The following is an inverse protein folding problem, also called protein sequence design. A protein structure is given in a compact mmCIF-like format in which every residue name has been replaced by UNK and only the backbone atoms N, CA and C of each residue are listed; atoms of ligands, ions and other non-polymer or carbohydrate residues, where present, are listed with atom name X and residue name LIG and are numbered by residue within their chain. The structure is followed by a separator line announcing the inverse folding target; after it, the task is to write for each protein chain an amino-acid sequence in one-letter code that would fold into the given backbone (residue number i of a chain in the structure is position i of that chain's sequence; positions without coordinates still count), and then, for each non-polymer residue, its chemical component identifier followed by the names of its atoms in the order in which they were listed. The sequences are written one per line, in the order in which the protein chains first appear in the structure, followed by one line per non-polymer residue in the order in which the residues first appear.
data_IF_439889261727
#
_entry.id   IF_439889261727
#
_cell.length_a   1.000
_cell.length_b   1.000
_cell.length_c   1.000
_cell.angle_alpha   90.00
_cell.angle_beta   90.00
_cell.angle_gamma   90.00
#
_symmetry.space_group_name_H-M   'P 1'
#
loop_
_entity.id
_entity.type
_entity.pdbx_description
1 polymer ?
#
# COMPACT_ATOMS: atom_id res chain seq x y z
N UNK A 1 -2.28 -27.04 2.49
CA UNK A 1 -2.18 -26.20 1.83
C UNK A 1 -2.25 -24.51 2.09
N UNK A 2 -1.29 -23.85 2.36
CA UNK A 2 -1.43 -22.48 2.38
C UNK A 2 -2.27 -21.89 1.67
N UNK A 3 -2.94 -21.17 2.08
CA UNK A 3 -4.18 -20.36 1.80
C UNK A 3 -3.14 -19.21 0.38
N UNK A 4 -3.44 -19.05 -1.02
CA UNK A 4 -3.45 -17.84 -1.46
C UNK A 4 -3.58 -16.42 -1.04
N UNK A 5 -2.34 -15.33 -0.95
CA UNK A 5 -2.59 -14.03 -0.78
C UNK A 5 -2.16 -13.58 -1.84
N UNK A 6 -2.91 -12.47 -2.06
CA UNK A 6 -2.24 -11.39 -3.40
C UNK A 6 -2.84 -9.60 -2.62
N UNK A 7 -1.98 -9.18 -3.26
CA UNK A 7 -2.32 -7.75 -2.91
C UNK A 7 -3.10 -6.85 -3.90
N UNK A 8 -3.82 -5.95 -3.60
CA UNK A 8 -4.48 -5.14 -4.26
C UNK A 8 -3.80 -3.85 -4.05
N UNK A 9 -2.77 -3.08 -4.73
CA UNK A 9 -2.84 -1.94 -4.38
C UNK A 9 -3.08 -0.45 -5.32
N UNK A 10 -4.17 0.04 -4.53
CA UNK A 10 -4.61 1.41 -5.09
C UNK A 10 -3.53 2.76 -5.89
N UNK A 11 -3.93 2.46 -7.28
CA UNK A 11 -2.33 3.66 -7.74
C UNK A 11 -3.78 4.56 -8.70
N UNK A 12 -5.02 4.66 -8.74
CA UNK A 12 -5.57 4.73 -9.61
C UNK A 12 -5.47 6.75 -9.78
N UNK A 13 -5.72 7.09 -8.01
CA UNK A 13 -5.46 8.50 -7.98
C UNK A 13 -4.71 9.63 -8.92
N UNK A 14 -5.10 10.78 -9.58
CA UNK A 14 -4.44 11.82 -10.51
C UNK A 14 -3.58 12.56 -9.46
N UNK A 15 -3.95 12.67 -8.21
CA UNK A 15 -2.84 13.19 -7.76
C UNK A 15 -2.44 14.49 -7.80
N UNK A 16 -3.67 15.87 -7.64
CA UNK A 16 -3.69 17.24 -8.38
C UNK A 16 -2.72 17.73 -7.73
N UNK A 17 -2.92 17.69 -6.17
CA UNK A 17 -2.12 18.34 -5.32
C UNK A 17 -0.89 18.00 -5.24
N UNK A 18 -0.22 17.08 -6.13
CA UNK A 18 1.54 17.11 -6.69
C UNK A 18 1.78 18.41 -7.53
N UNK A 19 0.40 18.92 -8.26
CA UNK A 19 1.22 19.73 -9.72
C UNK A 19 2.12 19.35 -10.09
N UNK A 20 1.91 18.10 -10.83
CA UNK A 20 2.98 17.40 -11.93
C UNK A 20 1.88 16.58 -12.77
N UNK A 21 2.57 16.29 -14.33
CA UNK A 21 1.66 15.75 -15.18
C UNK A 21 2.56 14.22 -14.81
N UNK A 22 2.95 13.99 -14.19
CA UNK A 22 3.61 12.13 -13.79
C UNK A 22 2.69 12.11 -12.87
N UNK A 23 2.47 10.60 -12.86
CA UNK A 23 1.55 9.79 -11.73
C UNK A 23 2.17 10.20 -10.46
N UNK A 24 1.22 10.03 -9.62
CA UNK A 24 1.41 10.66 -8.47
C UNK A 24 2.13 9.15 -7.75
N UNK A 25 1.87 7.90 -7.56
CA UNK A 25 3.10 7.08 -6.95
C UNK A 25 4.25 6.77 -7.92
N UNK A 26 4.14 7.75 -8.90
CA UNK A 26 6.22 7.23 -9.68
C UNK A 26 7.06 8.47 -9.71
N UNK A 27 6.44 9.21 -8.46
CA UNK A 27 7.57 10.22 -7.65
C UNK A 27 8.42 9.56 -6.80
N UNK A 28 10.03 9.58 -7.02
CA UNK A 28 10.96 8.88 -6.67
C UNK A 28 10.88 9.51 -5.02
N UNK A 29 11.63 8.28 -4.03
CA UNK A 29 12.07 8.90 -2.60
C UNK A 29 12.92 7.81 -3.16
N UNK A 30 14.05 8.28 -2.63
CA UNK A 30 15.76 7.55 -2.34
C UNK A 30 16.07 6.88 -3.28
N UNK A 31 15.34 7.11 -5.12
CA UNK A 31 16.40 6.86 -5.77
C UNK A 31 15.02 5.29 -6.52
N UNK A 32 14.00 5.75 -5.83
CA UNK A 32 12.81 4.53 -6.09
C UNK A 32 11.41 5.43 -6.15
N UNK A 33 10.67 5.04 -6.90
CA UNK A 33 9.05 5.10 -6.68
C UNK A 33 8.57 5.36 -5.90
N UNK A 34 7.80 5.77 -5.39
CA UNK A 34 6.99 5.59 -4.00
C UNK A 34 6.22 4.12 -4.28
N UNK A 35 5.32 4.06 -5.17
CA UNK A 35 5.27 2.59 -5.42
C UNK A 35 5.90 1.48 -5.27
N UNK A 36 6.98 1.42 -5.47
CA UNK A 36 8.22 0.57 -5.38
C UNK A 36 8.42 0.03 -4.11
N UNK A 37 8.46 1.06 -3.35
CA UNK A 37 8.77 1.29 -1.79
C UNK A 37 7.56 0.12 -0.79
N UNK A 38 6.11 0.68 -1.88
CA UNK A 38 5.12 -0.50 -1.02
C UNK A 38 5.01 -1.83 -1.86
N UNK A 39 5.64 -2.13 -3.15
CA UNK A 39 5.66 -3.16 -3.58
C UNK A 39 6.92 -4.36 -2.65
N UNK A 40 8.19 -3.41 -2.46
CA UNK A 40 8.70 -4.02 -1.39
C UNK A 40 8.19 -4.73 -0.10
N UNK A 41 7.84 -3.99 0.37
CA UNK A 41 7.15 -4.14 1.93
C UNK A 41 6.06 -5.23 1.55
N UNK A 42 5.29 -5.72 0.45
CA UNK A 42 4.31 -6.45 0.41
C UNK A 42 4.94 -7.48 -0.25
N UNK A 43 5.74 -7.96 -1.37
CA UNK A 43 6.20 -9.12 -1.98
C UNK A 43 6.48 -10.15 -1.37
N UNK A 44 6.91 -10.05 -0.04
CA UNK A 44 7.70 -11.12 0.75
C UNK A 44 6.39 -11.63 1.52
N UNK A 45 5.66 -11.12 1.51
CA UNK A 45 3.95 -11.62 2.34
C UNK A 45 2.74 -12.25 1.33
N UNK A 46 2.68 -12.07 0.24
CA UNK A 46 2.09 -12.67 -1.13
C UNK A 46 2.55 -13.51 -1.65
N UNK A 47 1.81 -14.54 -2.31
CA UNK A 47 1.77 -15.49 -3.07
C UNK A 47 1.89 -15.40 -4.44
N UNK A 48 0.93 -14.33 -4.67
CA UNK A 48 0.59 -14.25 -6.02
C UNK A 48 1.07 -12.73 -6.33
N UNK A 49 0.97 -12.56 -7.85
CA UNK A 49 1.61 -11.06 -8.12
C UNK A 49 0.51 -10.40 -7.89
N UNK A 50 1.19 -8.77 -7.02
CA UNK A 50 0.06 -7.66 -6.32
C UNK A 50 -0.58 -7.51 -8.17
N UNK A 51 -1.42 -6.90 -7.58
CA UNK A 51 -2.58 -6.22 -8.32
C UNK A 51 -2.42 -4.92 -8.01
N UNK A 52 -2.21 -3.95 -9.31
CA UNK A 52 -2.17 -2.33 -9.23
C UNK A 52 -3.21 -2.22 -10.26
N UNK A 53 -3.98 -1.13 -9.38
CA UNK A 53 -5.31 -1.02 -10.14
C UNK A 53 -4.80 0.38 -10.07
N UNK A 54 -4.73 0.92 -11.75
CA UNK A 54 -4.59 2.23 -12.64
C UNK A 54 -5.76 3.21 -12.76
N UNK A 55 -5.15 4.35 -12.76
CA UNK A 55 -6.62 5.36 -14.18
C UNK A 55 -5.62 6.11 -14.04
N UNK A 56 -5.23 7.38 -14.16
CA UNK A 56 -4.24 8.38 -14.47
C UNK A 56 -3.26 8.20 -14.69
N UNK A 57 -2.46 8.32 -15.93
CA UNK A 57 -1.50 7.81 -16.48
C UNK A 57 -0.62 6.38 -15.85
N UNK A 58 -1.31 5.33 -16.24
CA UNK A 58 -1.48 4.29 -15.74
C UNK A 58 -0.34 3.67 -16.33
N UNK A 59 0.19 4.04 -17.99
CA UNK A 59 1.39 3.50 -18.56
C UNK A 59 2.55 3.49 -18.10
N UNK A 60 3.04 4.76 -17.48
CA UNK A 60 4.06 5.22 -16.88
C UNK A 60 4.51 4.13 -15.45
N UNK A 61 3.57 3.45 -15.01
CA UNK A 61 3.42 2.59 -14.01
C UNK A 61 3.79 1.19 -14.71
N UNK A 62 3.18 0.92 -15.44
CA UNK A 62 3.15 -0.39 -16.81
C UNK A 62 4.92 -0.68 -17.14
N UNK A 63 5.32 0.74 -17.24
CA UNK A 63 6.78 0.57 -18.25
C UNK A 63 7.86 0.07 -17.28
N UNK A 64 7.49 0.92 -15.73
CA UNK A 64 8.24 0.74 -14.94
C UNK A 64 8.39 -0.65 -14.19
N UNK A 65 6.81 -1.22 -14.06
CA UNK A 65 6.93 -2.63 -13.31
C UNK A 65 6.74 -3.44 -14.23
N UNK A 66 6.56 -3.25 -15.40
CA UNK A 66 6.44 -4.28 -16.40
C UNK A 66 5.47 -5.79 -15.82
N UNK A 67 6.01 -7.52 -16.03
CA UNK A 67 5.35 -7.95 -15.64
C UNK A 67 5.59 -8.66 -13.85
N UNK A 68 6.32 -7.72 -13.06
CA UNK A 68 6.53 -7.74 -11.75
C UNK A 68 4.87 -7.71 -11.19
N UNK A 69 3.86 -7.29 -11.97
CA UNK A 69 2.14 -6.85 -11.65
C UNK A 69 1.56 -7.23 -11.99
N UNK A 70 0.09 -7.77 -12.19
CA UNK A 70 -0.98 -8.04 -12.78
C UNK A 70 -1.70 -6.20 -12.53
N UNK A 71 -2.44 -5.87 -13.94
CA UNK A 71 -2.80 -4.75 -13.67
C UNK A 71 -4.89 -4.71 -13.85
N UNK A 72 -5.09 -3.64 -12.97
CA UNK A 72 -7.00 -3.42 -13.29
C UNK A 72 -6.47 -2.46 -13.61
N UNK A 73 -7.77 -1.55 -14.22
CA UNK A 73 -8.32 -0.32 -14.69
C UNK A 73 -9.17 0.26 -14.32
N UNK A 74 -9.02 0.99 -12.89
CA UNK A 74 -10.58 1.79 -12.45
C UNK A 74 -11.43 2.73 -13.71
N UNK A 75 -12.40 2.09 -14.00
CA UNK A 75 -12.97 2.56 -15.21
C UNK A 75 -13.73 4.15 -15.09
N UNK A 76 -14.00 4.70 -13.95
CA UNK A 76 -14.39 5.95 -13.59
C UNK A 76 -13.59 6.89 -12.42
N UNK A 77 -12.86 7.30 -13.50
CA UNK A 77 -11.72 8.74 -13.07
C UNK A 77 -12.42 10.22 -13.50
N UNK A 78 -12.26 10.56 -11.99
CA UNK A 78 -11.99 10.54 -10.51
C UNK A 78 -13.31 9.63 -10.20
N UNK A 79 -12.70 8.58 -9.10
CA UNK A 79 -13.63 7.42 -8.71
C UNK A 79 -13.02 7.74 -7.25
N UNK A 80 -14.13 6.78 -6.31
CA UNK A 80 -13.31 6.84 -5.01
C UNK A 80 -12.34 5.46 -5.29
N UNK A 81 -11.96 5.15 -3.32
CA UNK A 81 -11.01 3.30 -3.45
C UNK A 81 -11.97 2.44 -3.30
N UNK A 82 -13.46 2.33 -3.31
CA UNK A 82 -14.26 1.33 -3.66
C UNK A 82 -14.40 0.92 -5.04
N UNK A 83 -14.67 2.15 -5.81
CA UNK A 83 -14.43 1.74 -6.82
C UNK A 83 -13.13 1.25 -7.76
N UNK A 84 -12.09 1.72 -7.53
CA UNK A 84 -10.73 1.03 -7.60
C UNK A 84 -10.43 -0.20 -7.06
N UNK A 85 -10.94 -0.61 -5.55
CA UNK A 85 -11.01 -1.71 -5.12
C UNK A 85 -11.86 -2.60 -6.21
N UNK A 86 -12.81 -2.32 -6.67
CA UNK A 86 -13.75 -3.54 -6.92
C UNK A 86 -13.30 -3.41 -8.42
N UNK A 87 -11.97 -2.73 -8.82
CA UNK A 87 -11.97 -2.83 -10.32
C UNK A 87 -10.39 -3.71 -9.95
N UNK A 88 -9.84 -3.79 -8.87
CA UNK A 88 -8.60 -4.65 -8.19
C UNK A 88 -9.02 -5.97 -8.26
N UNK A 89 -10.26 -5.96 -7.47
CA UNK A 89 -11.28 -7.54 -7.20
C UNK A 89 -11.21 -8.31 -8.51
N UNK A 90 -12.07 -7.68 -9.72
CA UNK A 90 -12.19 -8.16 -11.06
C UNK A 90 -11.03 -9.07 -11.42
N UNK A 91 -9.78 -8.51 -11.22
CA UNK A 91 -8.14 -9.53 -11.39
C UNK A 91 -7.60 -10.29 -10.44
N UNK A 92 -8.62 -10.21 -9.53
CA UNK A 92 -8.13 -11.52 -8.37
C UNK A 92 -9.21 -12.95 -8.78
N UNK A 93 -8.04 -13.79 -9.50
CA UNK A 93 -8.72 -15.34 -9.75
C UNK A 93 -9.36 -16.33 -9.02
N UNK A 94 -8.40 -16.45 -7.70
CA UNK A 94 -8.61 -17.17 -6.69
C UNK A 94 -9.99 -16.64 -5.77
N UNK A 95 -10.78 -17.92 -5.30
CA UNK A 95 -11.85 -18.14 -5.14
C UNK A 95 -11.37 -17.86 -3.37
N UNK A 96 -10.54 -18.61 -2.99
CA UNK A 96 -9.94 -19.00 -1.67
C UNK A 96 -8.70 -17.91 -1.41
N UNK A 97 -8.85 -17.64 -0.06
CA UNK A 97 -7.45 -17.10 0.30
C UNK A 97 -7.71 -15.78 0.80
N UNK A 98 -6.39 -14.46 0.96
CA UNK A 98 -6.36 -13.42 1.40
C UNK A 98 -6.36 -11.99 0.88
N UNK A 99 -6.62 -11.18 0.53
CA UNK A 99 -6.48 -10.06 -0.48
C UNK A 99 -6.33 -8.68 0.90
N UNK A 100 -5.12 -8.45 0.52
CA UNK A 100 -4.33 -7.25 1.15
C UNK A 100 -4.58 -6.01 0.28
N UNK A 101 -4.96 -4.88 0.62
CA UNK A 101 -5.52 -4.25 0.18
C UNK A 101 -4.94 -2.44 0.30
N UNK A 102 -4.26 -2.25 0.14
CA UNK A 102 -3.47 -0.84 0.37
C UNK A 102 -3.36 0.12 -0.75
N UNK A 103 -2.96 1.40 0.00
CA UNK A 103 -2.41 2.53 -0.93
C UNK A 103 -1.53 2.52 -1.86
N UNK A 104 -1.22 2.70 -2.95
CA UNK A 104 0.43 2.97 -3.84
C UNK A 104 0.70 3.99 -2.98
N UNK A 105 0.69 4.57 -2.43
CA UNK A 105 1.08 5.98 -2.34
C UNK A 105 1.95 6.17 -0.53
N UNK A 106 1.84 4.73 -0.37
CA UNK A 106 2.44 4.37 1.71
C UNK A 106 3.52 4.35 1.66
N UNK A 107 4.78 4.82 1.20
CA UNK A 107 6.11 4.31 0.87
C UNK A 107 6.91 3.81 2.46
N UNK A 108 6.16 4.56 3.62
CA UNK A 108 6.87 3.81 4.70
C UNK A 108 6.08 3.29 5.72
N UNK A 109 5.22 2.15 4.84
CA UNK A 109 4.84 0.91 5.59
C UNK A 109 5.82 -0.15 5.86
N UNK A 110 6.06 -0.80 6.71
CA UNK A 110 7.20 -1.26 7.01
C UNK A 110 6.89 -3.36 6.43
N UNK A 111 8.11 -3.87 6.51
CA UNK A 111 7.53 -5.32 5.98
C UNK A 111 7.24 -5.78 7.00
N UNK A 112 7.36 -5.82 8.48
CA UNK A 112 6.43 -5.81 9.53
C UNK A 112 5.38 -5.93 10.08
N UNK A 113 5.04 -4.75 9.45
CA UNK A 113 3.55 -4.23 9.34
C UNK A 113 2.26 -4.67 8.44
N UNK A 114 2.90 -5.22 7.54
CA UNK A 114 2.83 -6.20 6.48
C UNK A 114 2.06 -7.42 6.62
N UNK A 115 3.42 -7.90 7.25
CA UNK A 115 3.18 -9.01 7.85
C UNK A 115 2.03 -9.68 9.13
N UNK A 116 2.07 -8.27 9.98
CA UNK A 116 1.42 -8.60 11.04
C UNK A 116 -0.13 -8.52 10.62
N UNK A 117 -0.46 -7.68 9.49
CA UNK A 117 -1.50 -7.92 8.95
C UNK A 117 -2.51 -8.93 8.55
N UNK A 118 -1.07 -9.48 7.81
CA UNK A 118 -1.97 -10.76 6.84
C UNK A 118 -2.07 -11.83 7.39
N UNK A 119 -0.78 -11.87 8.53
CA UNK A 119 -0.94 -12.94 9.82
C UNK A 119 -2.34 -13.05 10.63
N UNK A 120 -2.98 -11.18 11.31
CA UNK A 120 -4.13 -11.38 11.64
C UNK A 120 -5.43 -11.75 10.92
N UNK A 121 -5.30 -11.54 10.01
CA UNK A 121 -6.37 -11.68 8.88
C UNK A 121 -7.17 -13.53 9.24
N UNK A 122 -5.32 -14.55 8.78
CA UNK A 122 -5.70 -15.55 9.10
C UNK A 122 -6.46 -16.35 10.47
N UNK A 123 -7.72 -16.79 9.97
CA UNK A 123 -8.30 -17.62 10.33
C UNK A 123 -9.94 -16.80 10.85
N UNK A 124 -9.86 -15.51 10.45
CA UNK A 124 -10.97 -14.11 10.56
C UNK A 124 -11.35 -14.03 9.65
N UNK A 125 -12.34 -13.15 9.26
CA UNK A 125 -12.90 -12.58 8.28
C UNK A 125 -12.24 -10.93 7.24
N UNK A 126 -11.63 -10.27 8.62
CA UNK A 126 -10.76 -9.44 7.81
C UNK A 126 -9.69 -9.00 9.17
N UNK A 127 -8.52 -8.23 8.87
CA UNK A 127 -7.70 -7.53 9.71
C UNK A 127 -7.82 -5.91 9.06
N UNK A 128 -7.39 -5.54 10.05
CA UNK A 128 -7.19 -3.43 9.42
C UNK A 128 -6.29 -3.03 9.90
N UNK A 129 -5.24 -1.76 9.23
CA UNK A 129 -4.28 -1.28 10.09
C UNK A 129 -5.09 -0.30 10.47
N UNK A 130 -4.45 0.17 11.84
CA UNK A 130 -4.65 1.26 12.52
C UNK A 130 -3.12 1.77 12.71
N UNK A 131 -3.35 3.37 12.16
CA UNK A 131 -2.61 4.18 13.12
C UNK A 131 -2.62 5.26 13.50
N UNK A 132 -1.77 5.43 14.57
CA UNK A 132 -1.91 6.54 15.85
C UNK A 132 -0.92 7.47 15.53
N UNK A 133 -1.39 8.89 15.73
CA UNK A 133 -0.38 10.08 16.35
C UNK A 133 0.34 9.96 17.40
N UNK A 134 0.97 10.35 18.08
CA UNK A 134 1.36 10.78 19.48
C UNK A 134 0.66 11.04 20.00
N UNK A 135 0.00 12.48 19.45
CA UNK A 135 -0.97 13.13 19.83
C UNK A 135 -2.68 12.24 20.45
N UNK A 136 -2.66 10.79 20.01
CA UNK A 136 -4.16 10.14 19.98
C UNK A 136 -5.38 10.26 19.62
N UNK A 137 -5.46 12.15 19.24
CA UNK A 137 -6.49 12.75 18.05
C UNK A 137 -6.92 12.20 16.84
N UNK A 138 -5.55 11.44 16.35
CA UNK A 138 -5.67 11.17 14.77
C UNK A 138 -5.38 9.58 14.55
N UNK A 139 -6.34 8.76 14.39
CA UNK A 139 -6.89 7.56 13.61
C UNK A 139 -6.88 7.39 12.22
N UNK A 140 -6.28 6.99 11.86
CA UNK A 140 -6.48 6.42 9.99
C UNK A 140 -6.61 4.80 10.32
N UNK A 141 -7.04 4.53 8.59
CA UNK A 141 -7.39 3.06 8.77
C UNK A 141 -6.58 2.93 7.19
N UNK A 142 -5.86 2.82 6.72
CA UNK A 142 -4.73 2.94 5.70
C UNK A 142 -4.80 2.02 4.73
N UNK A 143 -4.96 0.25 5.54
CA UNK A 143 -4.54 -1.09 4.83
C UNK A 143 -5.59 -1.74 5.63
N UNK A 144 -5.92 -2.59 4.82
CA UNK A 144 -6.76 -3.75 5.55
C UNK A 144 -6.49 -5.57 4.46
N UNK A 145 -6.54 -6.30 5.34
CA UNK A 145 -6.33 -7.57 4.74
C UNK A 145 -8.32 -8.53 5.07
N UNK A 146 -8.36 -9.25 4.11
CA UNK A 146 -9.15 -9.50 3.70
C UNK A 146 -9.84 -10.99 3.18
N UNK A 147 -10.34 -11.73 4.06
CA UNK A 147 -10.61 -12.61 3.21
C UNK A 147 -11.04 -12.36 2.36
N UNK A 148 -10.83 -13.30 1.08
CA UNK A 148 -11.73 -13.12 -0.50
C UNK A 148 -12.95 -13.26 -1.04
N UNK A 149 -13.56 -14.41 -0.27
CA UNK A 149 -15.11 -14.56 -0.15
C UNK A 149 -15.86 -13.50 0.60
N UNK A 150 -15.00 -13.11 1.69
CA UNK A 150 -15.96 -12.01 2.53
C UNK A 150 -15.47 -10.66 2.00
N UNK A 151 -14.68 -10.57 1.19
CA UNK A 151 -14.27 -9.30 0.10
C UNK A 151 -15.53 -8.78 -0.63
N UNK A 152 -15.87 -9.98 -1.40
CA UNK A 152 -16.63 -10.42 -2.38
C UNK A 152 -18.16 -10.38 -2.18
N UNK A 153 -18.07 -10.54 -0.92
CA UNK A 153 -19.78 -10.39 -0.29
C UNK A 153 -19.77 -8.61 -0.05
N UNK A 154 -19.18 -8.43 0.38
CA UNK A 154 -18.85 -6.72 0.75
C UNK A 154 -18.91 -6.11 -0.54
N UNK A 155 -18.48 -6.61 -1.51
CA UNK A 155 -18.27 -5.45 -2.57
C UNK A 155 -19.85 -5.96 -3.17
N UNK A 156 -20.68 -6.16 -2.92
CA UNK A 156 -22.46 -5.95 -3.39
C UNK A 156 -22.90 -4.97 -2.75
N UNK A 157 -22.26 -4.62 -1.30
CA UNK A 157 -23.32 -3.54 -0.86
C UNK A 157 -23.01 -2.11 -1.45
N UNK A 158 -23.41 -1.19 -1.41
CA UNK A 158 -23.47 0.18 -1.99
C UNK A 158 -22.53 0.74 -0.78
N UNK A 159 -21.11 1.10 -1.01
CA UNK A 159 -20.04 1.85 0.13
C UNK A 159 -19.68 2.63 -0.54
N UNK A 160 -19.47 4.13 0.35
CA UNK A 160 -18.12 5.64 0.07
C UNK A 160 -17.24 5.14 0.44
N UNK A 161 -16.43 4.26 1.27
CA UNK A 161 -15.68 3.88 1.62
C UNK A 161 -15.15 2.40 2.02
N UNK A 162 -14.11 2.17 2.34
CA UNK A 162 -13.58 0.54 2.51
C UNK A 162 -13.69 0.12 4.55
N UNK A 163 -13.92 1.18 5.00
CA UNK A 163 -14.15 1.29 6.65
C UNK A 163 -15.77 0.74 6.88
N UNK A 164 -16.22 1.08 5.81
CA UNK A 164 -17.83 1.17 5.72
C UNK A 164 -18.10 -0.25 5.89
N UNK A 165 -17.13 -1.10 5.58
CA UNK A 165 -17.57 -2.79 5.03
C UNK A 165 -16.87 -3.46 6.69
N UNK A 166 -15.84 -2.75 6.99
CA UNK A 166 -15.43 -3.31 8.49
C UNK A 166 -16.69 -3.22 9.48
N UNK A 167 -17.16 -1.83 8.88
CA UNK A 167 -18.30 -1.69 9.77
C UNK A 167 -19.70 -2.58 9.94
N UNK A 168 -19.45 -3.16 8.53
CA UNK A 168 -20.88 -3.69 8.42
C UNK A 168 -20.34 -5.38 8.84
N UNK A 169 -19.08 -5.76 8.68
CA UNK A 169 -18.58 -7.27 8.86
C UNK A 169 -19.00 -7.12 10.75
N UNK A 170 -18.57 -5.56 11.22
CA UNK A 170 -18.36 -5.95 12.72
C UNK A 170 -20.22 -6.21 13.56
N UNK A 171 -20.60 -5.26 12.67
CA UNK A 171 -22.12 -5.22 12.95
C UNK A 171 -22.67 -6.94 12.71
N UNK A 172 -22.12 -7.78 11.86
CA UNK A 172 -23.36 -9.04 11.29
C UNK A 172 -22.21 -10.12 12.52
N UNK A 173 -21.48 -9.60 13.71
CA UNK A 173 -20.35 -10.27 14.36
C UNK A 173 -19.48 -11.10 13.74
N UNK A 174 -19.26 -10.73 12.42
CA UNK A 174 -17.92 -10.90 11.95
C UNK A 174 -17.29 -10.32 12.55
N UNK A 175 -15.54 -11.93 12.80
CA UNK A 175 -14.51 -10.89 13.44
C UNK A 175 -13.45 -10.24 12.67
N UNK A 176 -13.11 -9.27 12.60
CA UNK A 176 -12.18 -8.15 12.20
C UNK A 176 -10.94 -7.80 13.49
N UNK A 177 -9.27 -8.28 12.95
CA UNK A 177 -8.51 -7.79 14.04
C UNK A 177 -7.97 -6.82 13.58
N UNK A 178 -8.16 -5.73 14.64
CA UNK A 178 -7.21 -4.73 14.39
C UNK A 178 -5.58 -4.95 14.87
N UNK A 179 -5.11 -4.56 13.88
CA UNK A 179 -2.97 -4.12 14.01
C UNK A 179 -3.16 -2.94 14.02
N UNK A 180 -2.05 -2.49 15.10
CA UNK A 180 -1.19 -1.13 15.28
C UNK A 180 -0.08 -0.98 14.75
N UNK A 181 0.11 0.52 14.55
CA UNK A 181 1.42 0.57 13.65
C UNK A 181 1.31 2.11 14.31
N UNK A 182 2.48 2.66 14.18
CA UNK A 182 2.89 4.19 14.47
C UNK A 182 2.30 4.97 13.16
N UNK A 183 1.97 6.02 13.46
CA UNK A 183 1.18 6.88 12.06
C UNK A 183 2.14 7.45 11.12
N UNK A 184 3.18 7.08 11.03
CA UNK A 184 4.08 7.64 10.37
C UNK A 184 4.00 5.91 8.69
N UNK A 185 3.67 5.01 9.34
CA UNK A 185 3.69 3.97 8.52
C UNK A 185 2.67 3.82 7.94
N UNK A 186 1.21 4.64 8.37
CA UNK A 186 0.28 4.79 7.54
C UNK A 186 -0.40 6.33 6.96
N UNK A 187 1.24 7.20 6.58
CA UNK A 187 0.97 8.31 6.03
C UNK A 187 0.83 7.98 4.35
N UNK A 188 0.23 8.76 4.00
CA UNK A 188 -0.07 8.45 2.61
C UNK A 188 0.43 9.89 1.66
N UNK A 189 1.02 10.00 0.85
CA UNK A 189 1.57 11.01 0.16
C UNK A 189 0.38 11.62 -0.38
N UNK A 190 0.11 13.18 -0.09
CA UNK A 190 -0.84 13.37 -1.03
C UNK A 190 -0.21 14.64 -2.04
N UNK A 191 0.65 15.60 -1.46
CA UNK A 191 1.41 16.48 -2.04
C UNK A 191 3.12 16.33 -2.04
N UNK A 192 3.86 17.47 -1.97
CA UNK A 192 5.23 17.85 -2.53
C UNK A 192 5.90 18.08 -1.18
N UNK A 193 5.16 18.66 0.27
CA UNK A 193 5.61 18.69 1.25
C UNK A 193 5.51 16.93 2.06
N UNK A 194 3.92 16.47 2.06
CA UNK A 194 4.51 14.83 2.40
C UNK A 194 5.45 13.87 1.28
N UNK A 195 5.61 14.46 0.67
CA UNK A 195 6.89 13.65 -0.69
C UNK A 195 7.97 13.87 0.10
N UNK A 196 8.77 15.38 0.60
CA UNK A 196 9.82 16.29 1.08
C UNK A 196 9.85 15.48 2.27
N UNK A 197 9.03 15.46 3.29
CA UNK A 197 8.53 14.76 4.81
C UNK A 197 9.14 13.00 4.69
N UNK A 198 8.88 12.50 3.78
CA UNK A 198 8.53 11.13 3.50
C UNK A 198 9.99 10.52 3.34
N UNK A 199 10.33 12.06 2.28
CA UNK A 199 11.99 11.57 1.45
C UNK A 199 13.26 11.73 2.60
N UNK A 200 13.02 12.02 3.67
CA UNK A 200 13.77 12.85 4.66
C UNK A 200 13.66 11.72 5.65
N UNK A 201 13.06 10.91 5.58
CA UNK A 201 12.68 9.94 6.61
C UNK A 201 13.58 9.16 6.17
N UNK A 202 12.91 8.54 4.90
CA UNK A 202 13.64 7.32 3.98
C UNK A 202 15.46 7.70 4.24
N UNK A 203 15.96 8.43 3.65
CA UNK A 203 16.93 9.43 3.91
C UNK A 203 17.75 8.76 5.08
N UNK A 204 17.44 9.27 5.99
CA UNK A 204 17.97 8.84 7.75
C UNK A 204 17.78 7.40 7.81
N UNK A 205 16.75 6.51 7.73
CA UNK A 205 16.72 5.32 7.64
C UNK A 205 17.57 4.45 6.50
N UNK A 206 17.89 5.14 5.44
CA UNK A 206 18.79 4.20 4.47
C UNK A 206 20.55 4.35 5.13
N UNK A 207 20.86 5.43 5.48
CA UNK A 207 21.82 6.49 6.27
C UNK A 207 22.09 5.42 7.51
N UNK A 208 21.56 5.04 8.38
CA UNK A 208 21.28 4.92 9.83
C UNK A 208 21.52 2.90 9.41
N UNK A 209 20.98 2.56 8.22
CA UNK A 209 21.19 1.29 8.03
C UNK A 209 22.40 0.85 7.33
N UNK A 210 23.07 1.80 6.73
CA UNK A 210 24.40 1.93 5.92
C UNK A 210 25.92 1.83 7.26
N UNK A 211 24.96 2.66 8.29
CA UNK A 211 26.25 3.13 9.66
C UNK A 211 25.99 1.72 10.60
N UNK A 212 25.09 0.90 10.41
CA UNK A 212 24.56 -0.13 11.60
C UNK A 212 26.03 -1.50 10.10
N UNK A 213 25.92 -1.04 9.34
CA UNK A 213 26.41 -2.27 8.39
C UNK A 213 28.47 -1.63 8.30
N UNK A 214 28.69 -0.76 9.25
CA UNK A 214 30.09 -0.10 9.47
C UNK A 214 30.62 0.86 8.17
N UNK A 215 29.44 1.12 7.48
CA UNK A 215 29.53 2.86 6.94
C UNK A 215 29.86 3.76 7.40
N UNK A 216 31.02 4.43 6.99
CA UNK A 216 31.18 5.81 8.10
C UNK A 216 31.00 6.78 7.10
N UNK A 217 29.73 7.66 7.80
CA UNK A 217 29.45 9.39 7.01
C UNK A 217 30.31 10.41 7.87
N UNK A 218 30.66 11.20 7.01
CA UNK A 218 30.81 12.59 7.33
C UNK A 218 30.14 13.49 8.01
N UNK A 219 28.36 13.88 7.27
CA UNK A 219 27.64 14.05 7.86
C UNK A 219 27.01 13.23 6.92
N UNK A 220 25.88 12.61 7.61
CA UNK A 220 24.51 11.74 7.33
C UNK A 220 23.55 12.12 7.03
N UNK A 221 23.04 13.32 7.75
CA UNK A 221 22.21 14.71 6.89
C UNK A 221 22.38 15.22 5.92
N UNK A 222 23.46 15.27 5.16
CA UNK A 222 23.74 15.48 3.88
C UNK A 222 24.06 14.43 3.00
N UNK A 223 23.78 13.28 3.37
CA UNK A 223 23.82 11.90 2.21
C UNK A 223 22.98 11.61 1.81
N UNK A 224 22.96 11.56 0.17
CA UNK A 224 21.69 11.02 -0.33
C UNK A 224 21.79 10.00 -1.15
N UNK A 225 21.56 9.05 -0.63
CA UNK A 225 21.82 7.19 -1.10
C UNK A 225 20.88 7.29 -1.81
N UNK A 226 20.71 6.81 -3.32
CA UNK A 226 19.23 5.91 -3.69
C UNK A 226 19.74 4.63 -3.33
N UNK A 227 18.46 3.88 -3.44
CA UNK A 227 18.47 2.46 -3.74
C UNK A 227 17.99 1.94 -5.59
N UNK A 228 19.16 2.06 -5.87
CA UNK A 228 18.89 1.18 -7.45
C UNK A 228 17.98 0.55 -7.61
N UNK A 229 16.84 -0.01 -8.16
CA UNK A 229 16.39 -1.26 -8.50
C UNK A 229 17.49 -1.81 -9.22
N UNK A 230 18.27 -3.58 -9.42
CA UNK A 230 18.71 -3.58 -10.13
C UNK A 230 17.52 -3.52 -11.52
N UNK A 231 18.74 -3.01 -12.80
CA UNK A 231 17.54 -3.75 -13.42
C UNK A 231 17.89 -5.04 -14.13
N UNK A 232 16.47 -5.50 -14.58
CA UNK A 232 16.22 -7.15 -14.72
C UNK A 232 16.78 -6.23 -16.19
N UNK A 233 18.34 -7.40 -16.61
CA UNK A 233 18.30 -7.65 -18.08
C UNK A 233 17.27 -8.75 -18.48
#
# INVERSE_FOLDING_TARGET
MAKATTAILLAAGEGKRMVSKKQKVMHNLCGRPMLGWVMRSVQQHITERPIVVLGFDGESVKDYFGKDCTYAYQQNVPGNRVDALRAGMSAVNADTGYVLVMAGNMPLVTERTVAALVEAAKGFSASRLICFSDDEDTLISPAYCFEISVLRECLKMDASDIESYVSCLRKKNMAVVDVYAPYIEGMEIADREDLWCCNAILRREINASLMRKGVTFIDPESAYIGLRQKAKR
#
